data_IF_610872906267
#
_entry.id   IF_610872906267
#
_cell.length_a   1.000
_cell.length_b   1.000
_cell.length_c   1.000
_cell.angle_alpha   90.00
_cell.angle_beta   90.00
_cell.angle_gamma   90.00
#
_symmetry.space_group_name_H-M   'P 1'
#
loop_
_entity.id
_entity.type
_entity.pdbx_description
1 polymer ?
#
# COMPACT_ATOMS: atom_id res chain seq x y z
N UNK A 1 -23.03 -4.19 21.76
CA UNK A 1 -21.63 -3.99 21.29
C UNK A 1 -21.04 -5.20 21.53
N UNK A 2 -20.98 -6.07 22.42
CA UNK A 2 -20.02 -7.66 22.47
C UNK A 2 -20.76 -8.49 22.05
N UNK A 3 -22.19 -8.62 21.90
CA UNK A 3 -23.00 -9.80 20.83
C UNK A 3 -22.79 -9.10 19.47
N UNK A 4 -22.98 -8.10 18.81
CA UNK A 4 -22.01 -7.90 17.33
C UNK A 4 -20.92 -8.39 17.05
N UNK A 5 -19.55 -8.52 18.28
CA UNK A 5 -18.84 -9.11 17.86
C UNK A 5 -18.65 -10.61 18.01
N UNK A 6 -19.88 -11.15 19.03
CA UNK A 6 -19.73 -12.55 19.67
C UNK A 6 -20.50 -12.97 17.72
N UNK A 7 -21.79 -12.61 17.50
CA UNK A 7 -22.26 -13.24 16.52
C UNK A 7 -22.16 -12.53 15.10
N UNK A 8 -20.80 -12.27 14.84
CA UNK A 8 -20.79 -11.61 13.70
C UNK A 8 -20.66 -12.67 12.60
N UNK A 9 -20.79 -12.93 11.40
CA UNK A 9 -21.59 -13.55 10.27
C UNK A 9 -19.51 -13.99 9.61
N UNK A 10 -19.45 -15.19 9.73
CA UNK A 10 -18.72 -15.83 8.78
C UNK A 10 -18.62 -15.68 7.60
N UNK A 11 -17.73 -14.66 7.15
CA UNK A 11 -17.69 -14.40 6.08
C UNK A 11 -16.25 -15.11 5.09
N UNK A 12 -15.46 -16.03 5.83
CA UNK A 12 -14.47 -16.38 5.19
C UNK A 12 -14.49 -17.33 3.80
N UNK A 13 -16.32 -17.97 3.49
CA UNK A 13 -16.21 -18.91 2.57
C UNK A 13 -16.27 -18.15 1.62
N UNK A 14 -17.14 -16.98 1.75
CA UNK A 14 -17.59 -15.87 0.53
C UNK A 14 -16.49 -15.39 0.04
N UNK A 15 -15.41 -14.62 0.87
CA UNK A 15 -14.18 -14.34 0.69
C UNK A 15 -13.41 -15.21 -0.07
N UNK A 16 -13.49 -16.65 0.24
CA UNK A 16 -12.28 -17.52 -0.37
C UNK A 16 -13.31 -17.69 -2.10
N UNK A 17 -14.24 -18.11 -2.43
CA UNK A 17 -15.07 -18.31 -3.75
C UNK A 17 -14.69 -16.58 -4.38
N UNK A 18 -14.76 -15.44 -3.69
CA UNK A 18 -14.23 -14.35 -4.40
C UNK A 18 -13.34 -13.84 -4.77
N UNK A 19 -12.19 -14.86 -4.08
CA UNK A 19 -10.65 -14.19 -4.38
C UNK A 19 -9.80 -15.60 -5.32
N UNK A 20 -10.79 -16.69 -5.45
CA UNK A 20 -10.53 -18.14 -6.67
C UNK A 20 -11.65 -17.45 -7.78
N UNK A 21 -12.25 -16.49 -7.90
CA UNK A 21 -13.07 -16.44 -8.97
C UNK A 21 -12.19 -14.93 -9.81
N UNK A 22 -11.16 -14.20 -9.43
CA UNK A 22 -10.61 -13.89 -10.00
C UNK A 22 -9.16 -14.17 -10.54
N UNK A 23 -9.83 -14.85 -11.63
CA UNK A 23 -8.62 -16.18 -12.18
C UNK A 23 -7.65 -14.72 -12.86
N UNK A 24 -6.29 -14.96 -13.47
CA UNK A 24 -5.33 -13.87 -13.69
C UNK A 24 -5.36 -12.78 -13.00
N UNK A 25 -5.32 -12.22 -11.67
CA UNK A 25 -5.25 -11.11 -11.50
C UNK A 25 -4.17 -12.28 -10.43
N UNK A 26 -2.69 -10.70 -10.49
CA UNK A 26 -1.60 -11.47 -9.04
C UNK A 26 -2.56 -11.38 -7.75
N UNK A 27 -2.14 -11.81 -7.05
CA UNK A 27 -2.64 -12.09 -5.54
C UNK A 27 -2.54 -10.89 -5.08
N UNK A 28 -1.43 -9.68 -4.94
CA UNK A 28 -1.39 -8.49 -4.52
C UNK A 28 -2.41 -7.33 -4.75
N UNK A 29 -3.20 -8.02 -6.10
CA UNK A 29 -3.88 -7.28 -6.93
C UNK A 29 -5.55 -7.26 -6.40
N UNK A 30 -5.65 -8.70 -5.49
CA UNK A 30 -7.30 -8.98 -5.99
C UNK A 30 -7.69 -8.42 -4.61
N UNK A 31 -9.20 -8.53 -4.66
CA UNK A 31 -10.15 -7.65 -3.84
C UNK A 31 -10.12 -6.09 -4.02
N UNK A 32 -10.20 -5.64 -2.33
CA UNK A 32 -9.37 -4.34 -2.49
C UNK A 32 -7.73 -3.85 -2.46
N UNK A 33 -6.73 -4.98 -3.11
CA UNK A 33 -5.68 -4.89 -3.44
C UNK A 33 -5.36 -3.88 -4.15
N UNK A 34 -6.06 -3.46 -5.45
CA UNK A 34 -5.54 -2.33 -6.31
C UNK A 34 -5.95 -1.15 -5.70
N UNK A 35 -6.78 -0.69 -4.66
CA UNK A 35 -6.36 0.42 -4.26
C UNK A 35 -5.32 0.80 -3.43
N UNK A 36 -5.20 -0.39 -2.35
CA UNK A 36 -4.05 -0.36 -1.74
C UNK A 36 -2.56 -0.50 -2.80
N UNK A 37 -2.51 -0.79 -3.64
CA UNK A 37 -1.93 -0.91 -3.92
C UNK A 37 -1.36 0.23 -4.83
N UNK A 38 -2.30 0.84 -5.61
CA UNK A 38 -2.30 2.77 -5.96
C UNK A 38 -1.96 3.48 -5.15
N UNK A 39 -2.39 3.34 -3.48
CA UNK A 39 -1.97 4.20 -2.63
C UNK A 39 -0.39 3.98 -2.11
N UNK A 40 0.42 2.59 -1.87
CA UNK A 40 1.04 2.65 -1.67
C UNK A 40 2.44 3.11 -2.94
N UNK A 41 2.07 2.88 -5.18
CA UNK A 41 2.61 3.84 -5.88
C UNK A 41 2.95 5.31 -5.56
N UNK A 42 2.10 5.79 -5.27
CA UNK A 42 1.92 7.52 -5.11
C UNK A 42 3.08 7.46 -3.87
N UNK A 43 2.81 6.84 -2.75
CA UNK A 43 3.85 6.93 -1.36
C UNK A 43 5.13 6.74 -2.13
N UNK A 44 5.55 5.52 -2.71
CA UNK A 44 6.69 5.49 -3.40
C UNK A 44 7.43 6.23 -4.10
N UNK A 45 6.20 6.53 -5.14
CA UNK A 45 6.92 7.87 -6.09
C UNK A 45 7.28 9.10 -5.53
N UNK A 46 6.69 9.46 -4.55
CA UNK A 46 7.15 11.32 -4.00
C UNK A 46 8.07 10.71 -2.84
N UNK A 47 8.32 9.64 -2.43
CA UNK A 47 9.43 9.17 -1.21
C UNK A 47 10.72 9.17 -1.72
N UNK A 48 10.36 8.55 -3.46
CA UNK A 48 12.09 8.32 -3.96
C UNK A 48 12.21 9.15 -4.73
N UNK A 49 11.23 10.35 -5.33
CA UNK A 49 11.45 11.65 -5.74
C UNK A 49 11.95 12.36 -5.38
N UNK A 50 11.66 12.56 -3.84
CA UNK A 50 12.20 13.67 -2.65
C UNK A 50 13.48 13.01 -2.49
N UNK A 51 13.88 11.85 -2.28
CA UNK A 51 15.06 11.35 -1.64
C UNK A 51 15.97 11.78 -2.64
N UNK A 52 15.75 11.32 -3.96
CA UNK A 52 16.59 11.58 -5.08
C UNK A 52 16.94 12.81 -5.16
N UNK A 53 15.71 13.91 -5.26
CA UNK A 53 15.78 15.45 -5.13
C UNK A 53 17.18 15.83 -3.90
N UNK A 54 16.96 15.53 -2.85
CA UNK A 54 17.78 15.91 -2.02
C UNK A 54 18.87 15.32 -2.12
N UNK A 55 19.19 14.04 -2.30
CA UNK A 55 20.68 13.65 -2.71
C UNK A 55 21.49 14.12 -3.43
N UNK A 56 20.73 14.56 -4.68
CA UNK A 56 21.56 15.66 -5.82
C UNK A 56 21.73 17.17 -5.28
N UNK A 57 20.79 17.32 -4.71
CA UNK A 57 21.29 18.77 -3.91
C UNK A 57 22.54 18.54 -3.09
N UNK A 58 22.53 17.73 -2.26
CA UNK A 58 23.77 17.67 -1.47
C UNK A 58 24.98 17.13 -2.24
N UNK A 59 24.80 16.56 -3.47
CA UNK A 59 25.90 16.27 -4.06
C UNK A 59 26.40 17.26 -4.74
N UNK A 60 25.51 18.38 -4.99
CA UNK A 60 25.95 19.69 -5.65
C UNK A 60 26.34 20.54 -4.42
N UNK A 61 26.82 20.15 -3.41
CA UNK A 61 26.52 21.30 -2.62
C UNK A 61 25.70 22.23 -2.13
N UNK A 62 24.61 22.13 -2.39
CA UNK A 62 23.58 23.04 -2.39
C UNK A 62 22.47 22.52 -1.38
N UNK A 63 22.55 21.43 -0.40
CA UNK A 63 21.82 21.33 0.63
C UNK A 63 22.19 21.12 1.57
N UNK A 64 21.96 21.27 3.06
CA UNK A 64 22.86 20.46 4.20
C UNK A 64 22.03 19.37 4.81
N UNK A 65 22.38 18.32 4.81
CA UNK A 65 21.75 17.05 6.09
C UNK A 65 21.02 18.11 7.00
N UNK A 66 19.78 17.01 6.89
CA UNK A 66 18.35 17.64 7.98
C UNK A 66 19.37 17.32 9.68
N UNK A 67 20.40 18.52 10.34
CA UNK A 67 20.74 18.07 11.32
C UNK A 67 22.05 18.30 11.63
N UNK A 68 22.85 18.92 10.57
CA UNK A 68 23.97 19.70 10.72
C UNK A 68 23.42 21.05 10.84
#
# INVERSE_FOLDING_TARGET
>A
MFDAIINRPNRIRAKQIAYQAEKGVPVYLRGNGKYYYRAYLVLLGVSLSGSLFQLTRYALGKAKKAGE
#
